data_IF_988022338969
#
_entry.id   IF_988022338969
#
_cell.length_a   1.000
_cell.length_b   1.000
_cell.length_c   1.000
_cell.angle_alpha   90.00
_cell.angle_beta   90.00
_cell.angle_gamma   90.00
#
_symmetry.space_group_name_H-M   'P 1'
#
loop_
_entity.id
_entity.type
_entity.pdbx_description
1 polymer ?
#
# COMPACT_ATOMS: atom_id res chain seq x y z
N UNK A 1 56.14 -56.05 -50.22
CA UNK A 1 54.59 -56.78 -49.69
C UNK A 1 54.40 -55.97 -48.55
N UNK A 2 53.32 -55.30 -49.02
CA UNK A 2 52.25 -54.87 -47.77
C UNK A 2 52.93 -54.41 -46.30
N UNK A 3 52.76 -52.82 -46.52
CA UNK A 3 52.77 -52.36 -45.34
C UNK A 3 51.25 -51.66 -44.39
N UNK A 4 51.00 -52.21 -43.42
CA UNK A 4 49.56 -51.87 -43.59
C UNK A 4 49.34 -50.46 -42.19
N UNK A 5 48.60 -49.15 -42.74
CA UNK A 5 48.89 -47.87 -42.10
C UNK A 5 47.26 -48.10 -40.84
N UNK A 6 47.64 -47.66 -39.82
CA UNK A 6 46.56 -47.51 -38.33
C UNK A 6 45.98 -46.52 -39.17
N UNK A 7 44.88 -45.72 -39.01
CA UNK A 7 44.34 -44.44 -39.03
C UNK A 7 43.68 -44.16 -37.74
N UNK A 8 44.11 -43.70 -36.95
CA UNK A 8 43.44 -43.09 -35.47
C UNK A 8 42.75 -42.11 -35.98
N UNK A 9 41.27 -42.41 -36.12
CA UNK A 9 40.09 -41.22 -35.77
C UNK A 9 40.01 -40.70 -34.37
N UNK A 10 41.06 -39.26 -33.71
CA UNK A 10 40.57 -38.97 -32.83
C UNK A 10 39.06 -38.20 -32.48
N UNK A 11 37.85 -38.44 -32.04
CA UNK A 11 37.03 -37.72 -31.80
C UNK A 11 37.51 -36.46 -30.96
N UNK A 12 37.16 -35.39 -31.38
CA UNK A 12 37.05 -34.06 -30.26
C UNK A 12 35.30 -33.59 -29.85
N UNK A 13 35.30 -33.97 -28.49
CA UNK A 13 34.29 -33.68 -28.09
C UNK A 13 34.43 -32.00 -27.36
N UNK A 14 33.86 -31.12 -28.21
CA UNK A 14 33.30 -30.03 -28.01
C UNK A 14 32.32 -29.60 -26.38
N UNK A 15 33.11 -29.74 -25.30
CA UNK A 15 32.00 -29.22 -24.57
C UNK A 15 31.42 -27.62 -24.84
N UNK A 16 30.43 -27.22 -24.26
CA UNK A 16 29.67 -26.12 -24.72
C UNK A 16 29.33 -26.62 -23.20
N UNK A 17 29.92 -24.94 -22.74
CA UNK A 17 29.74 -24.32 -21.79
C UNK A 17 28.36 -24.03 -20.73
N UNK A 18 27.78 -25.45 -20.14
CA UNK A 18 26.09 -25.02 -19.39
C UNK A 18 26.35 -23.64 -18.89
N UNK A 19 25.40 -22.60 -19.92
CA UNK A 19 24.63 -21.40 -18.95
C UNK A 19 23.98 -21.82 -17.70
N UNK A 20 24.73 -21.19 -16.28
CA UNK A 20 23.83 -21.51 -15.35
C UNK A 20 22.51 -20.55 -15.56
N UNK A 21 21.44 -21.26 -15.00
CA UNK A 21 20.29 -21.26 -15.14
C UNK A 21 20.38 -19.99 -14.12
N UNK A 22 19.65 -18.73 -13.63
CA UNK A 22 19.72 -17.93 -13.07
C UNK A 22 18.24 -18.33 -12.18
N UNK A 23 17.91 -18.49 -11.14
CA UNK A 23 16.54 -19.14 -10.72
C UNK A 23 16.06 -17.87 -11.00
N UNK A 24 15.09 -17.46 -11.45
CA UNK A 24 13.84 -16.17 -11.57
C UNK A 24 13.29 -16.06 -9.86
N UNK A 25 13.56 -14.83 -9.73
CA UNK A 25 13.22 -14.49 -7.80
C UNK A 25 12.00 -14.76 -8.28
N UNK A 26 10.88 -15.11 -6.93
CA UNK A 26 9.80 -14.84 -6.29
C UNK A 26 8.99 -13.48 -7.19
N UNK A 27 8.12 -13.79 -7.71
CA UNK A 27 7.48 -12.70 -8.14
C UNK A 27 7.08 -11.67 -6.84
N UNK A 28 7.19 -10.41 -7.45
CA UNK A 28 6.71 -9.14 -6.36
C UNK A 28 5.55 -8.58 -6.87
N UNK A 29 4.32 -8.28 -5.36
CA UNK A 29 3.14 -7.82 -5.76
C UNK A 29 3.55 -6.31 -6.20
N UNK A 30 2.56 -5.66 -6.59
CA UNK A 30 1.69 -6.39 -7.96
C UNK A 30 2.93 -6.88 -8.98
N UNK A 31 1.99 -8.18 -10.10
CA UNK A 31 3.16 -8.72 -10.40
C UNK A 31 2.70 -7.76 -11.77
N UNK A 32 3.16 -8.68 -12.88
CA UNK A 32 2.87 -8.10 -14.59
C UNK A 32 1.71 -8.29 -14.79
N UNK A 33 0.76 -7.33 -15.76
CA UNK A 33 -0.49 -6.98 -16.31
C UNK A 33 -0.91 -8.43 -16.95
N UNK A 34 0.23 -9.88 -18.03
CA UNK A 34 -0.21 -10.56 -18.10
C UNK A 34 0.29 -11.56 -17.38
N UNK A 35 0.39 -11.71 -16.24
CA UNK A 35 0.48 -12.70 -15.39
C UNK A 35 -0.35 -12.75 -14.27
N UNK A 36 -0.57 -14.02 -13.81
CA UNK A 36 -1.26 -15.13 -13.02
C UNK A 36 -1.35 -14.05 -11.80
N UNK A 37 -2.17 -13.07 -11.33
CA UNK A 37 -2.20 -12.35 -9.90
C UNK A 37 -1.94 -13.59 -8.38
N UNK A 38 -2.67 -14.45 -8.87
CA UNK A 38 -2.61 -15.77 -7.82
C UNK A 38 -0.84 -15.94 -7.42
N UNK A 39 -0.03 -15.78 -8.11
CA UNK A 39 1.72 -15.84 -8.03
C UNK A 39 2.72 -14.91 -7.21
N UNK A 40 1.71 -13.73 -7.09
CA UNK A 40 2.02 -12.35 -6.20
C UNK A 40 0.89 -12.04 -5.74
N UNK A 41 0.27 -12.46 -4.61
CA UNK A 41 -0.68 -11.83 -3.91
C UNK A 41 -0.70 -10.72 -3.18
N UNK A 42 -1.44 -9.93 -2.22
CA UNK A 42 -1.34 -9.08 -1.22
C UNK A 42 -0.62 -9.80 0.08
N UNK A 43 0.13 -9.30 0.64
CA UNK A 43 0.67 -10.03 2.30
C UNK A 43 -0.02 -9.76 3.21
N UNK A 44 -1.71 -9.06 3.13
CA UNK A 44 -2.46 -9.01 4.21
C UNK A 44 -3.30 -10.11 4.57
N UNK A 45 -3.11 -10.96 5.89
CA UNK A 45 -3.24 -11.93 6.55
C UNK A 45 -4.82 -12.10 6.22
N UNK A 46 -5.74 -11.02 5.77
CA UNK A 46 -6.90 -11.15 5.50
C UNK A 46 -7.58 -11.92 3.91
N UNK A 47 -6.27 -11.05 2.88
CA UNK A 47 -7.05 -11.33 2.17
C UNK A 47 -7.37 -12.81 1.38
N UNK A 48 -6.96 -13.65 1.72
CA UNK A 48 -7.21 -15.20 1.31
C UNK A 48 -9.37 -15.54 1.92
N UNK A 49 -9.31 -14.95 2.63
CA UNK A 49 -11.11 -14.21 2.82
C UNK A 49 -11.92 -13.02 1.92
N UNK A 50 -11.26 -12.33 0.87
CA UNK A 50 -11.45 -11.05 0.27
C UNK A 50 -11.83 -11.79 -1.07
N UNK A 51 -12.65 -12.70 -1.28
CA UNK A 51 -13.46 -13.48 -2.94
C UNK A 51 -13.82 -12.35 -3.74
N UNK A 52 -14.26 -11.16 -2.95
CA UNK A 52 -15.29 -9.94 -3.65
C UNK A 52 -14.01 -9.46 -4.21
N UNK A 53 -12.55 -9.45 -4.35
CA UNK A 53 -11.28 -9.15 -5.39
C UNK A 53 -10.88 -9.82 -6.48
N UNK A 54 -11.22 -11.07 -6.04
CA UNK A 54 -10.11 -11.83 -6.52
C UNK A 54 -11.25 -12.30 -8.10
N UNK A 55 -10.27 -12.30 -9.47
CA UNK A 55 -10.91 -12.50 -10.80
C UNK A 55 -10.91 -14.11 -10.64
N UNK A 56 -10.70 -14.81 -10.08
CA UNK A 56 -10.56 -16.11 -10.51
C UNK A 56 -11.59 -17.22 -9.26
N UNK A 57 -12.07 -18.32 -9.78
CA UNK A 57 -12.81 -18.65 -8.64
C UNK A 57 -11.97 -19.77 -8.14
N UNK A 58 -11.78 -20.13 -6.94
CA UNK A 58 -11.15 -21.30 -6.10
C UNK A 58 -11.38 -23.00 -6.70
N UNK A 59 -10.39 -23.44 -7.12
CA UNK A 59 -11.07 -24.58 -8.03
C UNK A 59 -11.66 -25.56 -7.26
N UNK A 60 -11.57 -25.43 -5.51
CA UNK A 60 -12.31 -26.26 -4.88
C UNK A 60 -13.96 -25.95 -4.98
N UNK A 61 -14.08 -24.93 -5.03
CA UNK A 61 -15.28 -24.46 -5.14
C UNK A 61 -16.34 -24.51 -6.46
N UNK A 62 -15.53 -24.94 -7.52
CA UNK A 62 -15.87 -25.60 -8.90
C UNK A 62 -16.55 -26.94 -8.52
N UNK A 63 -15.79 -27.29 -7.37
CA UNK A 63 -16.57 -28.63 -7.50
C UNK A 63 -18.04 -28.48 -6.64
N UNK A 64 -18.34 -27.64 -6.31
CA UNK A 64 -19.75 -27.48 -5.26
C UNK A 64 -21.10 -27.76 -5.96
N UNK A 65 -21.63 -28.94 -6.20
CA UNK A 65 -23.07 -29.18 -6.59
C UNK A 65 -24.17 -28.02 -7.06
N UNK A 66 -24.05 -28.07 -8.49
CA UNK A 66 -24.84 -27.03 -8.40
C UNK A 66 -23.76 -25.52 -9.03
N UNK A 67 -22.69 -25.31 -8.72
CA UNK A 67 -22.18 -24.88 -9.19
C UNK A 67 -21.75 -24.19 -10.99
N UNK A 68 -22.28 -23.17 -11.17
CA UNK A 68 -22.54 -22.59 -12.73
C UNK A 68 -20.92 -22.94 -13.44
N UNK A 69 -20.81 -23.48 -14.38
CA UNK A 69 -19.25 -23.81 -15.18
C UNK A 69 -19.22 -21.99 -15.74
N UNK A 70 -20.41 -21.53 -16.21
CA UNK A 70 -20.46 -20.04 -17.04
C UNK A 70 -19.64 -18.96 -15.69
N UNK A 71 -19.79 -19.04 -14.52
CA UNK A 71 -18.74 -18.30 -13.41
C UNK A 71 -17.21 -18.68 -13.18
N UNK A 72 -17.36 -19.33 -13.70
CA UNK A 72 -15.70 -19.88 -13.57
C UNK A 72 -14.73 -18.53 -14.29
N UNK A 73 -15.31 -18.51 -15.58
CA UNK A 73 -14.51 -17.06 -16.67
C UNK A 73 -14.66 -15.45 -15.71
N UNK A 74 -15.88 -15.83 -15.21
CA UNK A 74 -16.49 -14.43 -14.30
C UNK A 74 -15.34 -14.29 -13.28
N UNK A 75 -14.56 -14.76 -12.36
CA UNK A 75 -14.14 -14.95 -11.19
C UNK A 75 -15.54 -14.52 -10.28
N UNK A 76 -15.09 -14.33 -9.01
CA UNK A 76 -15.81 -14.09 -7.87
C UNK A 76 -16.04 -12.62 -7.38
N UNK A 77 -15.10 -12.00 -7.89
CA UNK A 77 -15.46 -10.30 -7.66
C UNK A 77 -15.17 -9.67 -8.38
N UNK A 78 -14.65 -7.99 -8.16
CA UNK A 78 -14.84 -6.99 -8.40
C UNK A 78 -13.41 -7.10 -10.03
N UNK A 79 -12.20 -7.98 -9.70
CA UNK A 79 -10.87 -8.12 -10.49
C UNK A 79 -9.86 -7.27 -9.68
N UNK A 80 -9.75 -6.50 -8.59
CA UNK A 80 -8.87 -6.10 -7.94
C UNK A 80 -7.87 -6.39 -8.02
N UNK A 81 -7.22 -7.51 -7.91
CA UNK A 81 -5.95 -8.30 -7.96
C UNK A 81 -5.51 -8.31 -9.12
N UNK A 82 -6.97 -7.93 -10.71
CA UNK A 82 -6.09 -7.44 -11.71
C UNK A 82 -5.65 -6.01 -12.20
N UNK A 83 -6.76 -5.25 -11.28
CA UNK A 83 -6.63 -3.65 -11.35
C UNK A 83 -5.27 -3.13 -10.81
N UNK A 84 -4.85 -4.30 -9.59
CA UNK A 84 -3.72 -3.81 -9.21
C UNK A 84 -2.17 -4.05 -9.96
N UNK A 85 -2.11 -5.19 -10.79
CA UNK A 85 -1.26 -5.05 -11.86
C UNK A 85 -1.10 -4.02 -12.87
N UNK A 86 -1.93 -2.94 -12.45
CA UNK A 86 -2.40 -1.79 -13.62
C UNK A 86 -1.69 -0.33 -12.72
N UNK A 87 -2.67 -0.66 -11.90
CA UNK A 87 -1.77 0.48 -10.54
C UNK A 87 -2.84 0.26 -9.14
N UNK A 88 -2.03 0.17 -8.26
CA UNK A 88 -2.33 0.05 -6.24
C UNK A 88 -3.52 1.36 -6.20
N UNK A 89 -3.20 2.36 -6.69
CA UNK A 89 -4.29 4.00 -6.66
C UNK A 89 -3.15 4.47 -7.10
N UNK A 90 -3.73 5.99 -6.35
CA UNK A 90 -2.61 7.27 -6.40
C UNK A 90 -3.57 8.28 -5.13
N UNK A 91 -3.03 8.78 -4.39
CA UNK A 91 -2.76 9.02 -3.09
C UNK A 91 -3.40 10.58 -2.93
N UNK A 92 -3.45 10.98 -4.60
CA UNK A 92 -4.29 12.49 -4.57
C UNK A 92 -5.33 12.17 -5.38
N UNK A 93 -6.10 10.76 -5.13
CA UNK A 93 -7.10 10.77 -4.85
C UNK A 93 -7.66 10.82 -3.68
N UNK A 94 -8.46 11.82 -3.67
CA UNK A 94 -9.31 11.82 -2.12
C UNK A 94 -11.03 11.16 -2.10
N UNK A 95 -11.46 10.26 -1.13
CA UNK A 95 -12.60 9.88 -1.47
C UNK A 95 -13.47 10.17 0.36
N UNK A 96 -14.43 11.07 -0.03
CA UNK A 96 -15.22 11.55 0.76
C UNK A 96 -16.17 10.00 1.15
N UNK A 97 -16.03 10.16 3.00
CA UNK A 97 -17.00 9.16 3.02
C UNK A 97 -18.29 9.48 4.23
N UNK A 98 -19.28 9.62 3.61
CA UNK A 98 -20.37 10.34 4.52
C UNK A 98 -21.23 9.55 5.52
N UNK A 99 -20.90 8.99 6.34
CA UNK A 99 -21.27 7.52 7.55
C UNK A 99 -21.24 8.33 8.95
N UNK A 100 -21.31 7.70 9.82
CA UNK A 100 -21.38 8.02 11.61
C UNK A 100 -20.25 8.44 11.85
N UNK A 101 -19.19 8.72 10.84
CA UNK A 101 -17.52 9.41 11.18
C UNK A 101 -16.56 7.93 11.23
N UNK A 102 -16.00 8.28 11.55
CA UNK A 102 -14.49 7.04 11.29
C UNK A 102 -13.97 6.71 12.33
N UNK A 103 -12.98 5.88 12.38
CA UNK A 103 -12.31 4.69 13.67
C UNK A 103 -10.72 4.92 13.43
N UNK A 104 -10.29 6.26 14.13
CA UNK A 104 -8.91 6.95 13.34
C UNK A 104 -7.61 5.79 13.90
N UNK A 105 -7.60 5.39 15.59
CA UNK A 105 -7.27 4.14 15.69
C UNK A 105 -7.11 2.59 14.67
N UNK A 106 -7.66 2.70 13.52
CA UNK A 106 -7.37 1.38 12.61
C UNK A 106 -6.43 1.82 12.20
N UNK A 107 -5.47 0.77 12.71
CA UNK A 107 -4.10 0.73 12.33
C UNK A 107 -4.07 0.17 10.56
N UNK A 108 -4.93 -0.37 9.83
CA UNK A 108 -5.17 -0.23 8.49
C UNK A 108 -5.10 0.35 7.61
N UNK A 109 -6.10 1.71 8.24
CA UNK A 109 -6.54 2.80 7.52
C UNK A 109 -5.89 4.41 8.25
N UNK A 110 -4.63 4.36 9.20
CA UNK A 110 -4.17 5.22 9.86
C UNK A 110 -3.15 6.05 8.84
N UNK A 111 -2.60 5.11 8.08
CA UNK A 111 -1.87 6.12 7.08
C UNK A 111 -2.61 6.23 6.05
N UNK A 112 -3.89 6.34 5.90
CA UNK A 112 -4.98 6.74 4.77
C UNK A 112 -5.83 7.87 4.81
N UNK A 113 -6.23 7.92 6.19
CA UNK A 113 -6.31 9.36 6.13
C UNK A 113 -6.23 10.23 5.60
N UNK A 114 -7.33 11.37 5.09
CA UNK A 114 -6.90 12.85 4.26
C UNK A 114 -5.89 13.45 5.61
N UNK A 115 -5.25 14.13 5.36
CA UNK A 115 -4.61 15.39 6.57
C UNK A 115 -4.73 16.78 5.20
N UNK A 116 -5.56 17.74 6.19
CA UNK A 116 -6.08 19.10 5.15
C UNK A 116 -4.53 20.05 5.53
N UNK A 117 -3.70 20.28 4.40
CA UNK A 117 -2.44 21.16 4.78
C UNK A 117 -2.68 22.40 4.76
N UNK A 118 -3.42 23.12 4.45
CA UNK A 118 -4.66 23.99 5.11
C UNK A 118 -4.62 24.58 6.26
N UNK A 119 -5.24 23.89 7.14
CA UNK A 119 -5.10 24.00 8.47
C UNK A 119 -4.22 23.52 9.50
N UNK A 120 -2.75 22.41 8.77
CA UNK A 120 -1.77 21.96 9.20
C UNK A 120 -0.49 23.03 8.81
N UNK A 121 -0.91 24.32 8.44
CA UNK A 121 0.05 24.93 8.05
C UNK A 121 1.20 25.64 9.81
N UNK A 122 0.34 25.51 10.66
CA UNK A 122 0.80 26.20 12.09
C UNK A 122 1.21 25.03 12.70
N UNK A 123 1.36 23.26 12.28
CA UNK A 123 1.13 22.28 12.91
C UNK A 123 1.64 21.63 12.05
N UNK A 124 2.77 22.07 11.07
CA UNK A 124 3.84 20.79 10.74
C UNK A 124 4.35 19.55 10.89
N UNK A 125 4.80 18.51 10.04
CA UNK A 125 5.55 17.59 10.84
C UNK A 125 7.17 17.96 10.87
N UNK A 126 8.07 17.52 11.81
CA UNK A 126 9.16 17.97 11.83
C UNK A 126 10.19 17.51 11.17
N UNK A 127 10.69 18.37 10.38
CA UNK A 127 11.60 18.15 9.13
C UNK A 127 12.84 17.42 9.34
N UNK A 128 13.02 16.24 8.63
CA UNK A 128 14.03 15.14 8.84
C UNK A 128 15.65 16.32 8.65
N UNK A 129 16.50 15.85 9.37
CA UNK A 129 17.93 16.30 9.07
C UNK A 129 18.44 16.18 7.65
N UNK A 130 18.23 15.30 7.35
CA UNK A 130 18.59 14.95 5.78
C UNK A 130 17.10 14.65 4.73
N UNK A 131 16.59 15.69 4.14
CA UNK A 131 15.63 15.26 3.61
C UNK A 131 15.82 14.25 2.61
N UNK A 132 14.89 13.09 2.18
CA UNK A 132 15.43 12.44 1.02
C UNK A 132 14.70 12.81 -0.33
N UNK A 133 15.50 12.62 -1.36
CA UNK A 133 13.99 13.17 -3.13
C UNK A 133 12.41 13.17 -2.60
N UNK A 134 12.17 13.90 -3.08
CA UNK A 134 10.68 14.51 -2.90
C UNK A 134 10.18 14.84 -1.51
N UNK A 135 10.63 14.85 -0.69
CA UNK A 135 10.62 15.64 0.53
C UNK A 135 10.13 16.96 0.12
N UNK A 136 8.85 17.31 1.13
CA UNK A 136 8.45 18.62 1.67
C UNK A 136 8.03 19.19 2.73
N UNK A 137 7.53 20.40 3.05
CA UNK A 137 7.36 20.50 4.47
C UNK A 137 5.97 19.95 4.75
N UNK A 138 5.53 18.79 4.21
CA UNK A 138 4.53 18.10 5.19
C UNK A 138 4.95 16.37 4.44
N UNK A 139 5.03 16.33 3.58
CA UNK A 139 6.07 15.10 2.91
C UNK A 139 7.07 14.91 3.18
N UNK A 140 7.45 14.94 4.73
CA UNK A 140 8.67 14.98 5.54
C UNK A 140 9.72 13.66 4.73
N UNK A 141 8.93 12.55 5.13
CA UNK A 141 10.10 11.51 4.54
C UNK A 141 10.23 11.07 3.24
N UNK A 142 9.52 11.50 2.15
CA UNK A 142 9.35 11.83 0.38
C UNK A 142 8.84 10.66 -0.17
N UNK A 143 7.81 9.94 1.21
CA UNK A 143 7.53 9.03 0.15
C UNK A 143 5.82 9.10 -1.04
N UNK A 144 5.85 10.78 -1.11
CA UNK A 144 5.11 11.17 -1.92
C UNK A 144 3.57 10.79 -1.83
N UNK A 145 3.27 10.96 0.00
CA UNK A 145 1.94 11.24 0.38
C UNK A 145 2.22 12.12 1.85
N UNK A 146 1.04 12.90 2.10
CA UNK A 146 1.48 13.43 3.34
C UNK A 146 -0.37 12.57 4.17
N UNK A 147 0.78 12.05 5.36
CA UNK A 147 -0.25 11.21 6.03
C UNK A 147 0.70 11.34 7.91
N UNK A 148 0.21 10.29 8.29
CA UNK A 148 0.72 10.67 9.93
C UNK A 148 1.79 9.97 10.25
N UNK A 149 2.70 9.23 9.40
CA UNK A 149 3.84 8.87 9.03
C UNK A 149 4.65 10.11 9.09
N UNK A 150 4.55 10.90 8.50
CA UNK A 150 5.54 12.29 8.67
C UNK A 150 5.39 12.63 9.93
N UNK A 151 4.81 12.42 10.74
CA UNK A 151 4.60 13.29 12.24
C UNK A 151 5.26 12.35 13.03
N UNK A 152 6.01 11.39 12.71
CA UNK A 152 6.67 10.58 13.24
C UNK A 152 8.12 10.30 12.59
N UNK A 153 8.17 10.39 11.58
CA UNK A 153 9.27 10.18 10.63
C UNK A 153 10.76 10.55 11.16
N UNK A 154 10.76 12.41 12.16
CA UNK A 154 11.44 12.75 12.54
C UNK A 154 12.34 11.88 14.16
N UNK A 155 11.32 10.88 14.56
CA UNK A 155 11.68 9.94 15.66
C UNK A 155 12.16 8.75 14.93
N UNK A 156 11.86 8.55 13.96
CA UNK A 156 12.51 6.89 13.48
C UNK A 156 11.32 5.85 13.73
N UNK A 157 10.73 6.46 15.02
CA UNK A 157 9.34 5.30 14.75
C UNK A 157 8.42 5.44 15.51
N UNK A 158 7.06 5.13 15.42
CA UNK A 158 5.90 5.32 16.18
C UNK A 158 6.23 5.53 17.32
N UNK A 159 6.36 4.82 17.75
CA UNK A 159 6.76 4.15 19.86
C UNK A 159 7.63 4.77 20.21
N UNK A 160 8.65 5.79 19.70
CA UNK A 160 9.35 6.84 19.70
C UNK A 160 8.84 8.28 19.88
N UNK A 161 7.99 8.74 19.09
CA UNK A 161 6.99 9.72 19.14
C UNK A 161 5.65 9.94 19.74
N UNK A 162 5.31 8.91 20.42
CA UNK A 162 4.11 8.87 21.07
C UNK A 162 4.09 9.31 22.06
N UNK A 163 5.63 10.38 23.10
CA UNK A 163 5.37 10.95 23.72
C UNK A 163 4.95 12.50 23.73
N UNK A 164 5.51 13.03 22.26
CA UNK A 164 4.94 13.66 21.81
C UNK A 164 4.11 14.01 21.35
N UNK A 165 3.23 13.17 20.09
CA UNK A 165 2.05 13.17 19.35
C UNK A 165 0.84 12.16 19.96
N UNK A 166 0.72 11.19 20.83
CA UNK A 166 -0.07 10.70 21.29
C UNK A 166 -1.22 11.82 22.20
N UNK A 167 -2.12 12.20 22.28
CA UNK A 167 -2.86 13.10 22.52
C UNK A 167 -3.90 12.51 23.63
N UNK A 168 -4.46 11.09 22.79
CA UNK A 168 -5.07 10.47 23.23
C UNK A 168 -5.15 9.31 24.56
N UNK A 169 -3.89 9.21 24.41
CA UNK A 169 -3.15 7.94 24.82
C UNK A 169 -3.22 6.91 24.21
N UNK A 170 -3.95 6.57 23.52
CA UNK A 170 -4.09 5.28 22.84
C UNK A 170 -3.38 4.43 21.96
N UNK A 171 -2.00 5.05 22.10
CA UNK A 171 -1.00 4.08 21.74
C UNK A 171 -0.39 4.18 20.11
N UNK A 172 -0.78 5.14 19.67
CA UNK A 172 -1.53 5.22 18.29
C UNK A 172 -1.23 6.80 17.84
N UNK A 173 -0.41 7.17 16.77
CA UNK A 173 -0.43 8.39 16.36
C UNK A 173 -1.29 8.39 15.05
N UNK A 174 -2.56 9.26 15.48
CA UNK A 174 -3.48 9.18 14.23
C UNK A 174 -4.01 10.72 14.06
N UNK A 175 -5.51 10.79 13.29
CA UNK A 175 -5.54 12.20 12.78
C UNK A 175 -6.09 13.16 14.21
N UNK A 176 -6.72 12.12 14.77
CA UNK A 176 -7.37 12.49 16.34
C UNK A 176 -6.31 13.41 17.24
N UNK A 177 -5.36 12.83 17.38
CA UNK A 177 -3.81 13.59 18.02
C UNK A 177 -3.82 14.55 17.02
N UNK A 178 -3.59 14.97 15.63
CA UNK A 178 -3.50 16.34 15.22
C UNK A 178 -4.78 16.97 15.63
N UNK A 179 -6.03 16.85 15.49
CA UNK A 179 -7.05 17.47 15.72
C UNK A 179 -6.95 17.90 17.56
N UNK A 180 -6.65 17.19 18.49
CA UNK A 180 -6.61 17.76 19.13
C UNK A 180 -5.14 18.73 19.34
N UNK A 181 -4.19 18.30 19.07
CA UNK A 181 -2.77 19.06 19.34
C UNK A 181 -2.77 20.47 18.44
N UNK A 182 -3.43 20.20 17.12
CA UNK A 182 -2.89 21.40 16.23
C UNK A 182 -3.98 22.40 15.94
N UNK A 183 -5.23 21.97 16.29
CA UNK A 183 -6.45 22.73 16.63
C UNK A 183 -6.42 24.32 17.11
N UNK A 184 -6.63 25.63 16.06
CA UNK A 184 -5.91 26.68 17.00
C UNK A 184 -7.06 27.63 16.68
N UNK A 185 -7.96 27.07 16.24
CA UNK A 185 -9.61 28.03 16.40
C UNK A 185 -9.64 29.07 15.15
N UNK A 186 -8.71 28.35 14.07
CA UNK A 186 -9.05 29.48 12.85
C UNK A 186 -9.10 28.64 11.15
N UNK A 187 -10.25 28.74 11.09
CA UNK A 187 -10.29 28.42 9.49
C UNK A 187 -9.54 29.03 8.14
N UNK A 188 -7.98 28.36 7.89
CA UNK A 188 -6.98 28.28 7.89
C UNK A 188 -6.86 28.32 6.32
N UNK A 189 -7.87 27.37 5.50
CA UNK A 189 -7.76 27.09 3.95
C UNK A 189 -8.93 27.93 3.67
N UNK A 190 -10.17 28.88 4.62
CA UNK A 190 -11.12 29.62 4.12
C UNK A 190 -12.23 28.57 3.37
N UNK A 191 -12.23 27.85 3.84
CA UNK A 191 -13.72 26.90 3.41
C UNK A 191 -14.72 27.04 4.15
N UNK A 192 -14.81 27.56 5.41
CA UNK A 192 -15.73 27.43 6.45
C UNK A 192 -15.69 26.64 7.59
N UNK A 193 -15.35 25.56 7.56
CA UNK A 193 -15.07 24.58 8.33
C UNK A 193 -13.91 24.64 9.30
N UNK A 194 -13.56 25.40 10.74
CA UNK A 194 -12.73 25.48 11.26
C UNK A 194 -12.18 24.19 11.99
N UNK A 195 -10.39 24.17 11.62
CA UNK A 195 -9.89 23.46 12.02
C UNK A 195 -10.09 21.95 11.13
N UNK A 196 -10.89 21.40 9.98
CA UNK A 196 -11.26 20.38 9.40
C UNK A 196 -10.21 19.62 9.05
N UNK A 197 -8.88 19.24 10.12
CA UNK A 197 -7.67 18.51 9.86
C UNK A 197 -7.67 17.00 9.05
N UNK A 198 -8.86 16.66 9.42
CA UNK A 198 -9.15 14.91 8.75
C UNK A 198 -10.56 14.73 8.61
N UNK A 199 -11.65 15.96 7.96
CA UNK A 199 -12.28 15.97 7.92
C UNK A 199 -13.64 16.91 8.81
N UNK A 200 -14.85 16.48 8.98
CA UNK A 200 -15.56 17.41 9.29
C UNK A 200 -16.80 16.60 10.53
N UNK A 201 -17.28 16.66 11.42
CA UNK A 201 -18.77 15.92 12.17
C UNK A 201 -20.05 16.82 11.92
N UNK A 202 -20.73 16.81 10.97
CA UNK A 202 -21.31 17.45 10.27
C UNK A 202 -22.78 17.64 11.13
N UNK A 203 -22.88 16.24 12.36
CA UNK A 203 -24.27 15.95 12.98
C UNK A 203 -23.84 16.74 14.41
N UNK A 204 -22.47 16.89 14.79
CA UNK A 204 -22.61 17.73 15.73
C UNK A 204 -21.81 19.30 15.51
N UNK A 205 -21.42 19.07 14.62
CA UNK A 205 -21.00 20.58 13.65
C UNK A 205 -19.83 20.91 14.48
N UNK A 206 -18.76 20.27 14.32
CA UNK A 206 -17.48 19.95 15.32
C UNK A 206 -16.24 19.43 13.72
N UNK A 207 -14.86 19.41 14.67
CA UNK A 207 -14.31 18.92 13.46
C UNK A 207 -13.56 17.39 13.99
N UNK A 208 -14.26 16.53 15.18
CA UNK A 208 -14.23 15.19 15.29
C UNK A 208 -14.99 14.29 14.60
N UNK A 209 -14.80 14.00 13.31
CA UNK A 209 -16.17 13.29 13.15
C UNK A 209 -15.82 11.67 13.29
#
# INVERSE_FOLDING_TARGET
MTRFVTTLAGLVMALAPLASAQAVPPPTWPNGPDEDPRLAPPNDPGFGGQWNLWSYVPEAWQATPGFRAQEIAMGTGIHADRAWQVTTGDRRVIVAVHDSGCYFDNRDLVNKYYLNRGELAGCKPTPLASPPAGADEFDVNGDASFDIRDYWAAAGTEAAALADWDENENGMIDPQDLIRKCSDGVDSDGNGYIDDISGWDFYQDDNDP
#
